data_IF_298193860278
#
_entry.id   IF_298193860278
#
_cell.length_a   1.000
_cell.length_b   1.000
_cell.length_c   1.000
_cell.angle_alpha   90.00
_cell.angle_beta   90.00
_cell.angle_gamma   90.00
#
_symmetry.space_group_name_H-M   'P 1'
#
loop_
_entity.id
_entity.type
_entity.pdbx_description
1 polymer ?
#
# COMPACT_ATOMS: atom_id res chain seq x y z
N UNK A 1 16.90 4.40 11.04
CA UNK A 1 15.71 3.53 10.78
C UNK A 1 14.84 4.35 9.82
N UNK A 2 13.98 4.08 9.08
CA UNK A 2 13.51 4.50 8.14
C UNK A 2 12.32 5.26 8.44
N UNK A 3 11.02 6.07 7.42
CA UNK A 3 10.22 6.93 7.13
C UNK A 3 9.10 5.89 6.88
N UNK A 4 8.09 6.80 7.09
CA UNK A 4 6.65 5.88 7.06
C UNK A 4 6.11 7.57 6.00
N UNK A 5 5.39 6.95 4.56
CA UNK A 5 5.04 7.73 3.43
C UNK A 5 4.09 7.61 3.54
N UNK A 6 2.69 8.54 3.01
CA UNK A 6 1.48 8.27 2.03
C UNK A 6 1.02 9.00 0.74
N UNK A 7 1.08 7.53 -0.18
CA UNK A 7 0.60 7.73 -1.11
C UNK A 7 -1.02 7.81 -1.55
N UNK A 8 -0.82 8.70 -2.98
CA UNK A 8 -2.78 8.23 -3.36
C UNK A 8 -2.72 7.58 -4.32
N UNK A 9 -3.45 6.32 -3.81
CA UNK A 9 -4.37 4.96 -4.25
C UNK A 9 -4.56 5.83 -5.50
N UNK A 10 -5.48 6.22 -5.42
CA UNK A 10 -6.47 6.79 -6.61
C UNK A 10 -4.96 6.92 -8.49
N UNK A 11 -4.16 8.05 -7.90
CA UNK A 11 -3.31 8.27 -8.87
C UNK A 11 -2.34 7.72 -9.11
N UNK A 12 -2.04 6.48 -8.52
CA UNK A 12 -0.93 5.56 -8.93
C UNK A 12 -1.54 4.05 -8.93
N UNK A 13 -2.61 3.62 -8.88
CA UNK A 13 -3.49 2.76 -9.04
C UNK A 13 -3.87 2.35 -11.12
N UNK A 14 -3.49 3.05 -11.71
CA UNK A 14 -3.99 2.94 -12.70
C UNK A 14 -5.25 2.89 -13.34
N UNK A 15 -6.15 3.38 -12.33
CA UNK A 15 -7.53 3.62 -12.40
C UNK A 15 -8.54 2.95 -11.77
N UNK A 16 -8.07 1.57 -10.82
CA UNK A 16 -8.62 0.06 -10.34
C UNK A 16 -9.26 0.46 -8.98
N UNK A 17 -8.81 1.90 -8.32
CA UNK A 17 -8.70 1.83 -6.76
C UNK A 17 -10.29 2.66 -6.14
N UNK A 18 -11.01 2.29 -7.11
CA UNK A 18 -12.56 3.17 -6.88
C UNK A 18 -13.36 2.38 -5.59
N UNK A 19 -13.04 0.88 -4.76
CA UNK A 19 -13.03 0.41 -3.38
C UNK A 19 -12.19 0.73 -2.48
N UNK A 20 -10.92 1.46 -2.70
CA UNK A 20 -10.15 1.72 -1.90
C UNK A 20 -10.15 3.28 -1.44
N UNK A 21 -9.41 3.31 -0.24
CA UNK A 21 -9.12 4.70 0.41
C UNK A 21 -8.49 5.13 -0.10
N UNK A 22 -8.64 6.93 -0.11
CA UNK A 22 -7.28 7.88 -0.69
C UNK A 22 -5.82 7.26 -0.66
N UNK A 23 -5.50 6.96 0.27
CA UNK A 23 -4.26 7.14 0.88
C UNK A 23 -4.21 5.19 1.27
N UNK A 24 -2.74 5.12 0.52
CA UNK A 24 -1.84 3.65 1.20
C UNK A 24 -0.80 4.78 1.88
N UNK A 25 -0.22 3.36 2.93
CA UNK A 25 1.05 3.81 3.51
C UNK A 25 2.21 3.16 2.76
N UNK A 26 3.18 3.34 2.99
CA UNK A 26 4.90 2.91 2.57
C UNK A 26 6.13 3.39 3.45
N UNK A 27 6.35 2.03 4.02
CA UNK A 27 7.36 2.24 4.82
C UNK A 27 8.68 2.05 4.13
N UNK A 28 9.77 2.93 4.03
CA UNK A 28 11.14 3.36 3.30
C UNK A 28 12.07 3.33 4.13
N UNK A 29 12.83 1.69 4.68
CA UNK A 29 13.94 2.04 5.25
C UNK A 29 14.54 2.66 4.91
N UNK A 30 15.94 3.24 5.87
CA UNK A 30 17.04 4.41 5.48
C UNK A 30 18.26 4.17 4.21
N UNK A 31 18.14 2.60 4.44
CA UNK A 31 19.32 2.32 3.46
C UNK A 31 18.75 2.48 2.05
N UNK A 32 17.10 1.95 1.96
CA UNK A 32 16.52 2.11 0.54
C UNK A 32 16.21 3.75 0.22
N UNK A 33 16.59 4.50 0.68
CA UNK A 33 15.98 6.40 0.81
C UNK A 33 17.42 6.40 0.21
N UNK A 34 18.80 5.89 0.41
CA UNK A 34 20.09 6.19 0.38
C UNK A 34 20.17 5.66 -1.32
N UNK A 35 19.46 4.76 -1.74
CA UNK A 35 19.81 3.77 -2.83
C UNK A 35 20.59 2.86 -3.02
N UNK A 36 20.36 2.24 -1.34
CA UNK A 36 20.59 0.78 -1.33
C UNK A 36 19.55 0.07 -2.56
N UNK A 37 19.73 -1.24 -2.99
CA UNK A 37 19.21 -2.01 -3.81
C UNK A 37 17.76 -2.57 -2.47
N UNK A 38 16.69 -2.04 -2.93
CA UNK A 38 15.66 -3.00 -2.13
C UNK A 38 14.71 -4.32 -2.55
N UNK A 39 14.26 -4.93 -1.88
CA UNK A 39 13.08 -5.77 -2.25
C UNK A 39 11.50 -4.95 -1.78
N UNK A 40 10.27 -5.43 -2.47
CA UNK A 40 8.89 -4.12 -1.94
C UNK A 40 8.43 -5.91 -1.25
N UNK A 41 7.83 -5.94 0.24
CA UNK A 41 6.72 -6.37 0.16
C UNK A 41 5.95 -5.82 0.62
N UNK A 42 4.50 -6.24 0.39
CA UNK A 42 3.04 -6.05 0.44
C UNK A 42 2.22 -6.51 1.91
N UNK A 43 1.98 -5.55 2.45
CA UNK A 43 0.92 -6.16 3.32
C UNK A 43 -0.44 -5.60 3.47
N UNK A 44 -1.09 -7.05 3.83
CA UNK A 44 -2.52 -6.76 3.93
C UNK A 44 -3.47 -6.17 4.78
N UNK A 45 -4.03 -5.53 5.54
CA UNK A 45 -4.67 -5.39 6.63
C UNK A 45 -5.96 -6.51 6.44
N UNK A 46 -6.25 -6.86 7.78
CA UNK A 46 -7.90 -7.97 7.97
C UNK A 46 -9.18 -6.89 7.56
N UNK A 47 -10.04 -7.56 8.02
CA UNK A 47 -11.65 -6.71 8.41
C UNK A 47 -11.52 -5.64 9.47
N UNK A 48 -11.68 -4.61 9.40
CA UNK A 48 -12.00 -3.23 10.16
C UNK A 48 -10.19 -2.85 10.92
N UNK A 49 -9.29 -3.29 9.98
CA UNK A 49 -7.90 -2.94 10.45
C UNK A 49 -7.46 -1.82 9.31
N UNK A 50 -8.20 -1.52 8.17
CA UNK A 50 -8.31 -0.08 7.57
C UNK A 50 -8.00 1.27 8.28
N UNK A 51 -7.06 1.85 8.00
CA UNK A 51 -6.87 3.11 8.59
C UNK A 51 -7.60 3.97 9.30
N UNK A 52 -9.03 4.18 8.53
CA UNK A 52 -10.06 5.26 8.90
C UNK A 52 -10.57 4.31 10.01
N UNK A 53 -10.13 3.20 10.54
CA UNK A 53 -10.34 2.32 11.83
C UNK A 53 -9.78 2.06 12.53
N UNK A 54 -8.67 2.24 12.59
CA UNK A 54 -7.91 2.38 13.57
C UNK A 54 -6.42 2.86 13.67
N UNK A 55 -6.63 4.06 12.92
CA UNK A 55 -5.40 5.53 12.56
C UNK A 55 -4.31 4.32 12.14
N UNK A 56 -3.24 4.38 12.17
CA UNK A 56 -1.69 3.78 12.03
C UNK A 56 -1.56 2.75 12.46
N UNK A 57 -2.27 2.27 13.81
CA UNK A 57 -1.79 1.33 14.68
C UNK A 57 -1.38 -0.57 13.91
N UNK A 58 -1.98 -0.49 12.81
CA UNK A 58 -1.42 -1.92 12.38
C UNK A 58 -0.49 -1.54 10.74
N UNK A 59 0.35 -0.12 10.61
CA UNK A 59 0.97 0.22 9.90
C UNK A 59 2.76 0.29 11.04
N UNK A 60 1.98 0.68 12.17
CA UNK A 60 3.39 0.85 12.72
C UNK A 60 3.49 -0.15 14.55
N UNK A 61 2.48 -0.71 14.55
CA UNK A 61 2.80 -1.94 15.95
C UNK A 61 2.38 -3.20 15.57
N UNK A 62 2.49 -3.90 14.14
CA UNK A 62 3.04 -5.11 13.80
C UNK A 62 4.73 -5.84 13.62
N UNK A 63 5.23 -4.27 13.68
CA UNK A 63 6.66 -5.26 13.86
C UNK A 63 7.66 -5.30 12.71
N UNK A 64 6.72 -5.20 11.47
CA UNK A 64 7.05 -5.57 10.55
C UNK A 64 8.04 -4.33 9.87
N UNK A 65 8.05 -3.48 10.06
CA UNK A 65 8.79 -1.75 9.55
C UNK A 65 10.07 -2.08 10.18
N UNK A 66 10.14 -2.76 11.80
CA UNK A 66 11.37 -3.18 12.67
C UNK A 66 12.61 -4.13 11.64
N UNK A 67 11.34 -5.25 10.69
CA UNK A 67 12.06 -6.00 10.29
C UNK A 67 12.44 -5.86 8.81
N UNK A 68 11.48 -4.98 8.37
CA UNK A 68 12.09 -3.98 6.94
C UNK A 68 13.27 -3.19 6.94
N UNK A 69 13.47 -2.68 8.07
CA UNK A 69 14.70 -2.27 8.54
C UNK A 69 16.34 -2.59 7.98
N UNK A 70 15.40 -3.96 8.98
CA UNK A 70 17.19 -5.18 9.31
C UNK A 70 17.19 -6.08 7.85
N UNK A 71 16.28 -6.05 6.93
CA UNK A 71 16.09 -6.73 5.24
C UNK A 71 16.35 -5.95 4.46
N UNK A 72 16.23 -4.63 4.03
CA UNK A 72 16.28 -3.44 3.47
C UNK A 72 15.14 -3.92 2.03
N UNK A 73 14.01 -3.87 3.11
CA UNK A 73 12.89 -3.97 2.07
C UNK A 73 11.51 -2.96 2.77
N UNK A 74 11.25 -2.41 1.18
CA UNK A 74 9.96 -1.14 1.24
C UNK A 74 8.72 -2.51 1.40
N UNK A 75 8.10 -1.33 2.45
CA UNK A 75 6.67 -2.09 2.57
C UNK A 75 5.76 -1.32 2.22
N UNK A 76 4.93 -1.99 1.26
CA UNK A 76 3.59 -1.14 0.98
C UNK A 76 1.99 -1.56 1.91
N UNK A 77 1.52 -0.99 2.57
CA UNK A 77 0.51 -1.16 2.98
C UNK A 77 -0.63 -0.50 2.34
N UNK A 78 -1.57 -1.19 1.54
CA UNK A 78 -2.66 -0.88 0.87
C UNK A 78 -3.78 -0.71 1.48
N UNK A 79 -4.74 -0.19 1.33
CA UNK A 79 -6.06 0.73 2.27
C UNK A 79 -7.08 0.59 1.45
N UNK A 80 -8.41 -0.59 2.40
CA UNK A 80 -9.52 -0.64 1.79
C UNK A 80 -10.53 0.73 2.68
N UNK A 81 -11.47 0.64 2.41
CA UNK A 81 -12.45 1.47 3.09
C UNK A 81 -13.79 0.75 3.47
N UNK A 82 -14.41 1.28 4.02
CA UNK A 82 -15.75 0.86 4.35
C UNK A 82 -16.99 1.04 3.57
N UNK A 83 -17.57 0.51 3.25
CA UNK A 83 -18.63 0.90 2.13
C UNK A 83 -20.45 0.58 2.94
N UNK A 84 -21.52 1.37 3.16
CA UNK A 84 -22.42 0.51 4.02
C UNK A 84 -23.69 0.70 2.71
N UNK A 85 -23.21 0.63 1.24
CA UNK A 85 -24.01 1.19 0.28
C UNK A 85 -23.34 0.14 -0.99
N UNK A 86 -23.67 0.35 -2.34
CA UNK A 86 -23.10 -0.86 -3.20
C UNK A 86 -21.69 -0.23 -3.53
N UNK A 87 -20.63 -0.94 -3.38
CA UNK A 87 -20.95 -2.88 -3.53
C UNK A 87 -20.61 -2.55 -1.96
N UNK A 88 -21.41 -3.20 -0.87
CA UNK A 88 -21.56 -3.38 0.46
C UNK A 88 -20.28 -4.32 0.74
N UNK A 89 -19.88 -3.48 2.04
CA UNK A 89 -18.39 -3.94 2.49
C UNK A 89 -18.62 -2.97 3.82
N UNK A 90 -19.12 -3.29 4.64
CA UNK A 90 -19.21 -2.19 5.85
C UNK A 90 -18.30 -2.44 6.76
N UNK A 91 -17.43 -3.57 6.91
CA UNK A 91 -16.12 -3.58 7.74
C UNK A 91 -14.47 -3.63 6.60
N UNK A 92 -14.61 -3.35 5.73
CA UNK A 92 -13.53 -2.40 5.26
C UNK A 92 -12.43 -3.93 5.10
N UNK A 93 -12.83 -4.65 4.44
CA UNK A 93 -12.81 -6.34 4.47
C UNK A 93 -11.95 -5.74 3.11
N UNK A 94 -11.11 -6.48 2.82
CA UNK A 94 -10.16 -6.90 0.95
C UNK A 94 -11.26 -7.58 0.18
N UNK A 95 -11.61 -8.03 -0.59
CA UNK A 95 -12.52 -8.33 -1.98
C UNK A 95 -12.36 -10.04 -1.79
N UNK A 96 -12.76 -10.96 -0.77
CA UNK A 96 -12.64 -12.40 -0.51
C UNK A 96 -14.34 -13.14 -1.30
N UNK A 97 -15.13 -12.14 -1.50
CA UNK A 97 -16.61 -13.20 -1.79
C UNK A 97 -16.77 -12.11 -3.03
N UNK A 98 -16.15 -11.50 -3.82
CA UNK A 98 -16.18 -10.84 -5.22
C UNK A 98 -17.50 -9.39 -5.30
N UNK A 99 -17.32 -8.72 -3.96
CA UNK A 99 -17.99 -7.37 -4.20
C UNK A 99 -17.56 -6.48 -5.65
N UNK A 100 -16.13 -6.34 -5.87
CA UNK A 100 -15.90 -5.47 -6.87
C UNK A 100 -15.92 -6.08 -8.31
N UNK A 101 -15.79 -7.38 -8.64
CA UNK A 101 -15.89 -8.60 -9.97
C UNK A 101 -16.28 -10.14 -9.29
N UNK A 102 -16.63 -10.71 -10.33
CA UNK A 102 -16.39 -12.10 -10.64
C UNK A 102 -14.84 -12.71 -10.83
N UNK A 103 -13.65 -11.61 -11.12
CA UNK A 103 -12.52 -12.10 -11.12
C UNK A 103 -11.81 -11.63 -10.26
N UNK A 104 -12.69 -11.43 -8.45
CA UNK A 104 -11.81 -11.01 -7.61
C UNK A 104 -10.31 -11.98 -6.89
N UNK A 105 -10.38 -12.88 -7.11
CA UNK A 105 -9.75 -13.69 -6.56
C UNK A 105 -8.20 -13.80 -7.63
N UNK A 106 -8.50 -13.21 -8.98
CA UNK A 106 -7.03 -13.93 -9.96
C UNK A 106 -6.48 -12.32 -10.58
N UNK A 107 -5.91 -12.30 -11.61
CA UNK A 107 -4.78 -11.29 -12.07
C UNK A 107 -6.02 -10.42 -12.57
N UNK A 108 -6.82 -10.46 -13.02
CA UNK A 108 -8.16 -9.08 -13.47
C UNK A 108 -9.05 -8.69 -12.49
N UNK A 109 -8.59 -9.38 -11.40
CA UNK A 109 -9.59 -8.71 -10.08
C UNK A 109 -9.05 -7.25 -9.56
N UNK A 110 -9.90 -6.25 -9.68
CA UNK A 110 -9.65 -4.90 -9.78
C UNK A 110 -8.98 -4.19 -8.27
N UNK A 111 -8.86 -5.15 -7.28
CA UNK A 111 -8.13 -4.73 -6.22
C UNK A 111 -6.87 -5.06 -6.35
N UNK A 112 -6.55 -6.46 -6.75
CA UNK A 112 -5.03 -7.11 -7.19
C UNK A 112 -5.13 -6.28 -8.34
N UNK A 113 -5.31 -5.75 -9.48
CA UNK A 113 -4.82 -4.59 -10.45
C UNK A 113 -4.35 -3.12 -9.75
N UNK A 114 -4.88 -2.68 -8.80
CA UNK A 114 -5.07 -1.83 -8.11
C UNK A 114 -3.25 -1.58 -7.64
N UNK A 115 -3.55 -2.58 -6.38
CA UNK A 115 -2.04 -2.83 -5.88
C UNK A 115 -1.18 -2.69 -6.60
N UNK A 116 -1.06 -4.04 -7.46
CA UNK A 116 0.11 -4.53 -8.49
C UNK A 116 0.34 -2.80 -9.54
N UNK A 117 -0.27 -2.30 -9.69
CA UNK A 117 -0.44 -0.64 -9.97
C UNK A 117 1.02 0.31 -9.21
N UNK A 118 0.07 0.47 -7.71
CA UNK A 118 0.45 0.88 -6.63
C UNK A 118 2.39 0.30 -6.68
N UNK A 119 2.56 -0.71 -6.77
CA UNK A 119 3.73 -1.48 -6.80
C UNK A 119 4.60 -0.85 -7.52
N UNK A 120 3.92 -1.08 -8.69
CA UNK A 120 4.71 -0.67 -10.31
C UNK A 120 5.44 1.01 -9.89
N UNK A 121 4.15 1.92 -9.43
CA UNK A 121 4.41 3.38 -9.73
C UNK A 121 6.21 3.47 -8.54
N UNK A 122 6.14 2.76 -7.26
CA UNK A 122 7.13 2.79 -6.26
C UNK A 122 8.66 2.56 -7.25
N UNK A 123 8.44 1.60 -8.30
CA UNK A 123 9.42 1.22 -9.09
C UNK A 123 10.15 2.25 -9.95
N UNK A 124 11.07 3.09 -9.99
CA UNK A 124 11.15 4.01 -11.31
C UNK A 124 11.87 2.85 -12.45
N UNK A 125 10.97 3.26 -13.55
CA UNK A 125 11.45 2.72 -14.33
C UNK A 125 12.40 3.08 -14.97
N UNK A 126 13.93 1.98 -15.25
CA UNK A 126 14.58 2.32 -16.18
C UNK A 126 16.71 1.99 -15.72
N UNK A 127 16.07 1.38 -14.68
CA UNK A 127 17.78 1.02 -13.94
C UNK A 127 17.47 -0.45 -12.93
N UNK A 128 18.91 -1.05 -12.80
CA UNK A 128 18.45 -2.65 -12.47
C UNK A 128 18.67 -2.49 -10.90
N UNK A 129 18.81 -1.44 -10.93
CA UNK A 129 18.50 -0.67 -9.16
C UNK A 129 17.36 -0.20 -8.71
N UNK A 130 16.27 -0.74 -7.62
CA UNK A 130 15.53 0.01 -7.18
C UNK A 130 15.63 1.29 -6.51
N UNK A 131 15.47 2.49 -7.38
CA UNK A 131 15.11 3.38 -6.27
C UNK A 131 13.63 3.61 -6.51
N UNK A 132 13.63 4.23 -4.99
CA UNK A 132 12.26 4.14 -4.50
C UNK A 132 12.41 5.95 -4.25
N UNK A 133 11.92 6.74 -5.69
CA UNK A 133 11.91 8.09 -5.72
C UNK A 133 10.59 8.85 -5.19
N UNK A 134 10.51 9.56 -3.78
CA UNK A 134 9.00 10.42 -3.43
C UNK A 134 8.62 10.83 -4.04
N UNK A 135 9.59 11.58 -5.54
CA UNK A 135 8.97 12.27 -6.40
C UNK A 135 7.68 11.66 -7.63
N UNK A 136 8.15 10.57 -7.74
CA UNK A 136 7.71 9.88 -9.34
C UNK A 136 5.97 9.21 -8.49
N UNK A 137 5.79 8.86 -7.30
CA UNK A 137 5.07 8.67 -6.63
C UNK A 137 4.06 9.62 -5.68
N UNK A 138 4.44 10.84 -6.05
CA UNK A 138 4.04 11.93 -4.79
C UNK A 138 3.78 11.37 -3.40
N UNK A 139 4.60 10.61 -2.99
CA UNK A 139 4.93 10.54 -1.55
C UNK A 139 4.79 11.66 -0.57
N UNK A 140 4.30 11.52 0.27
CA UNK A 140 4.04 12.64 1.36
C UNK A 140 4.92 11.68 3.04
N UNK A 141 5.65 12.09 3.85
CA UNK A 141 6.41 11.35 4.67
C UNK A 141 5.33 12.18 5.71
N UNK A 142 4.73 11.30 6.45
CA UNK A 142 3.72 11.40 8.02
C UNK A 142 4.34 12.08 8.69
N UNK A 143 4.04 12.77 9.78
CA UNK A 143 4.70 13.34 10.72
C UNK A 143 5.15 11.92 11.79
N UNK A 144 6.06 12.03 12.41
CA UNK A 144 6.49 11.34 13.60
C UNK A 144 5.26 11.40 14.89
N UNK A 145 4.48 10.95 15.10
CA UNK A 145 3.80 11.11 16.64
C UNK A 145 4.56 10.78 17.54
#
# INVERSE_FOLDING_TARGET
SGALYTIDQHASSGGHASTLAKEAFVYVPENCASGEPCRAHISFHGCNQYADAVGNAYVTQTGINTWADDNNIVVLYPQTKKSLFMPLNPQGCWDWWGYTSSDYANRDGEQIKAVTQMLKSLNHEGGSARHFEAEGAKMKETPNE
#
